data_IF_771000742881
#
_entry.id   IF_771000742881
#
_cell.length_a   1.000
_cell.length_b   1.000
_cell.length_c   1.000
_cell.angle_alpha   90.00
_cell.angle_beta   90.00
_cell.angle_gamma   90.00
#
_symmetry.space_group_name_H-M   'P 1'
#
loop_
_entity.id
_entity.type
_entity.pdbx_description
1 polymer ?
#
# COMPACT_ATOMS: atom_id res chain seq x y z
N UNK A 1 3.44 -12.36 14.82
CA UNK A 1 2.93 -12.67 14.21
C UNK A 1 3.87 -12.20 12.63
N UNK A 2 4.04 -13.10 11.98
CA UNK A 2 5.14 -12.71 10.75
C UNK A 2 4.20 -11.75 9.81
N UNK A 3 5.27 -11.38 8.91
CA UNK A 3 5.08 -10.13 8.11
C UNK A 3 3.94 -10.58 7.01
N UNK A 4 3.69 -11.65 6.49
CA UNK A 4 3.10 -12.29 5.52
C UNK A 4 1.59 -12.38 5.59
N UNK A 5 1.24 -12.46 7.33
CA UNK A 5 -0.38 -12.63 7.50
C UNK A 5 -1.07 -11.26 8.33
N UNK A 6 -0.37 -10.20 7.80
CA UNK A 6 -0.51 -8.63 7.71
C UNK A 6 -1.49 -8.06 6.37
N UNK A 7 -2.48 -7.91 6.29
CA UNK A 7 -2.87 -7.11 4.95
C UNK A 7 -2.99 -6.05 5.16
N UNK A 8 -2.45 -5.04 4.08
CA UNK A 8 -2.42 -3.57 4.27
C UNK A 8 -2.76 -3.23 3.34
N UNK A 9 -4.08 -2.17 3.61
CA UNK A 9 -5.49 -1.28 2.65
C UNK A 9 -5.15 -0.20 2.42
N UNK A 10 -5.30 0.23 1.74
CA UNK A 10 -5.21 1.35 1.10
C UNK A 10 -6.48 2.34 0.84
N UNK A 11 -7.13 3.56 1.78
CA UNK A 11 -8.47 3.52 1.12
C UNK A 11 -9.61 2.55 1.02
N UNK A 12 -9.32 1.51 2.29
CA UNK A 12 -9.70 0.51 2.46
C UNK A 12 -10.06 -0.72 1.33
N UNK A 13 -8.89 -0.48 0.22
CA UNK A 13 -8.91 -1.53 -0.60
C UNK A 13 -7.32 -2.24 -0.38
N UNK A 14 -7.32 -3.69 0.08
CA UNK A 14 -6.16 -3.92 -0.39
C UNK A 14 -5.32 -3.92 -1.31
N UNK A 15 -4.03 -3.71 -0.42
CA UNK A 15 -2.69 -3.94 -1.57
C UNK A 15 -2.14 -5.79 -1.66
N UNK A 16 -1.66 -6.03 -2.96
CA UNK A 16 -1.71 -7.10 -3.51
C UNK A 16 -0.14 -7.48 -3.40
N UNK A 17 0.54 -8.49 -3.14
CA UNK A 17 1.71 -8.75 -4.02
C UNK A 17 1.88 -10.39 -4.31
N UNK A 18 2.10 -10.29 -5.28
CA UNK A 18 1.56 -12.17 -5.55
C UNK A 18 2.91 -12.89 -5.42
N UNK A 19 4.04 -12.00 -5.66
CA UNK A 19 5.05 -12.49 -5.63
C UNK A 19 5.89 -12.90 -4.33
N UNK A 20 5.77 -11.84 -3.35
CA UNK A 20 6.47 -12.92 -2.03
C UNK A 20 5.29 -12.14 -0.36
N UNK A 21 3.99 -11.69 -0.89
CA UNK A 21 3.04 -11.14 0.17
C UNK A 21 3.39 -10.32 0.88
N UNK A 22 4.78 -9.48 0.85
CA UNK A 22 5.03 -8.19 1.70
C UNK A 22 4.84 -7.01 0.71
N UNK A 23 4.24 -5.70 1.37
CA UNK A 23 4.01 -4.78 0.78
C UNK A 23 5.22 -3.67 1.41
N UNK A 24 5.98 -3.31 1.28
CA UNK A 24 6.88 -2.10 1.34
C UNK A 24 6.13 -0.66 1.31
N UNK A 25 5.87 -0.78 2.94
CA UNK A 25 5.34 1.12 3.30
C UNK A 25 5.84 2.51 2.82
N UNK A 26 7.42 1.82 2.45
CA UNK A 26 8.12 2.77 2.74
C UNK A 26 7.88 3.59 1.56
N UNK A 27 6.97 2.87 0.12
CA UNK A 27 6.73 3.28 -1.33
C UNK A 27 5.46 4.31 -0.87
N UNK A 28 4.86 4.92 0.44
CA UNK A 28 3.97 5.41 0.42
C UNK A 28 4.41 6.53 0.99
N UNK A 29 3.59 8.20 0.72
CA UNK A 29 4.16 9.28 1.41
C UNK A 29 3.32 9.67 2.39
N UNK A 30 3.73 9.82 3.57
CA UNK A 30 3.40 10.43 4.83
C UNK A 30 2.59 11.59 4.82
N UNK A 31 3.58 12.70 3.77
CA UNK A 31 2.48 14.09 4.00
C UNK A 31 1.15 13.70 2.98
N UNK A 32 0.75 12.87 2.36
CA UNK A 32 -0.68 12.79 2.36
C UNK A 32 -1.36 11.53 2.67
N UNK A 33 -1.32 11.30 4.55
CA UNK A 33 -1.91 10.62 4.94
C UNK A 33 -2.47 11.25 5.59
N UNK A 34 -4.07 10.68 6.30
CA UNK A 34 -4.33 11.26 7.39
C UNK A 34 -4.42 10.54 8.51
N UNK A 35 -4.37 9.15 8.34
CA UNK A 35 -4.08 8.45 9.21
C UNK A 35 -3.51 7.16 8.97
N UNK A 36 -3.04 6.60 9.90
CA UNK A 36 -2.20 5.01 9.73
C UNK A 36 -3.00 4.49 10.65
N UNK A 37 -3.58 3.16 10.48
CA UNK A 37 -4.22 2.54 11.84
C UNK A 37 -3.90 1.28 11.99
N UNK A 38 -3.49 0.26 12.95
CA UNK A 38 -3.10 -1.17 12.86
C UNK A 38 -4.22 -1.25 13.80
N UNK A 39 -4.40 -2.46 13.56
CA UNK A 39 -5.83 -3.50 14.30
C UNK A 39 -4.88 -5.03 14.27
N UNK A 40 -5.13 -5.22 15.46
CA UNK A 40 -4.55 -6.84 15.84
C UNK A 40 -5.20 -7.47 16.05
N UNK A 41 -5.52 -8.00 14.72
CA UNK A 41 -7.04 -8.84 14.50
C UNK A 41 -8.35 -8.48 13.54
N UNK A 42 -9.30 -8.72 13.93
CA UNK A 42 -10.48 -7.59 12.46
C UNK A 42 -10.58 -7.03 12.96
N UNK A 43 -11.04 -5.73 12.04
CA UNK A 43 -11.43 -4.29 12.51
C UNK A 43 -13.00 -4.69 13.27
N UNK A 44 -13.15 -4.35 14.11
CA UNK A 44 -14.86 -4.29 14.72
C UNK A 44 -16.04 -3.70 13.77
N UNK A 45 -15.82 -3.32 12.87
CA UNK A 45 -16.77 -3.10 11.69
C UNK A 45 -17.27 -3.90 11.09
N UNK A 46 -18.57 -4.24 10.99
CA UNK A 46 -19.16 -5.59 9.73
C UNK A 46 -19.19 -4.98 8.35
N UNK A 47 -19.91 -3.71 8.20
CA UNK A 47 -20.23 -2.78 6.83
C UNK A 47 -18.49 -2.85 6.32
N UNK A 48 -18.38 -4.25 5.47
CA UNK A 48 -16.95 -4.01 4.43
C UNK A 48 -16.58 -5.14 3.60
N UNK A 49 -15.63 -5.28 2.72
CA UNK A 49 -15.25 -5.99 1.80
C UNK A 49 -15.02 -7.72 2.61
N UNK A 50 -15.29 -9.18 1.49
CA UNK A 50 -15.18 -9.94 2.23
C UNK A 50 -13.50 -10.03 2.71
N UNK A 51 -12.88 -9.67 1.75
CA UNK A 51 -10.83 -9.72 1.95
C UNK A 51 -10.74 -9.31 3.57
N UNK A 52 -11.69 -8.16 4.04
CA UNK A 52 -11.14 -7.31 5.47
C UNK A 52 -11.74 -8.45 6.67
N UNK A 53 -12.09 -9.72 6.32
CA UNK A 53 -12.20 -10.50 7.33
C UNK A 53 -11.45 -11.62 7.36
N UNK A 54 -10.30 -11.14 6.32
CA UNK A 54 -9.83 -12.55 5.94
C UNK A 54 -7.89 -12.41 6.81
N UNK A 55 -7.85 -11.35 7.48
CA UNK A 55 -6.51 -11.09 8.12
C UNK A 55 -6.71 -10.85 9.51
N UNK A 56 -5.47 -11.47 9.62
CA UNK A 56 -4.82 -12.24 11.38
C UNK A 56 -3.99 -10.50 12.01
N UNK A 57 -4.00 -9.78 10.99
CA UNK A 57 -3.52 -8.28 11.66
C UNK A 57 -4.30 -7.19 10.35
N UNK A 58 -4.31 -6.37 10.79
CA UNK A 58 -4.49 -5.66 9.24
C UNK A 58 -3.57 -4.07 9.76
N UNK A 59 -3.19 -3.30 8.53
CA UNK A 59 -2.51 -1.65 8.30
C UNK A 59 -3.77 -0.99 7.24
N UNK A 60 -4.74 -0.24 8.04
CA UNK A 60 -4.95 0.75 6.88
C UNK A 60 -4.47 2.23 7.03
N UNK A 61 -3.86 2.30 5.56
CA UNK A 61 -3.03 3.37 5.04
C UNK A 61 -4.78 4.13 4.89
N UNK A 62 -4.95 5.75 5.34
CA UNK A 62 -6.13 6.38 4.94
C UNK A 62 -5.48 8.07 4.53
N UNK A 63 -5.53 7.66 3.35
CA UNK A 63 -5.17 8.82 2.37
C UNK A 63 -5.96 10.14 2.61
N UNK A 64 -5.78 11.97 2.86
CA UNK A 64 -5.93 12.86 3.11
C UNK A 64 -7.70 12.79 1.69
N UNK A 65 -8.95 13.17 2.68
CA UNK A 65 -9.59 13.86 1.71
C UNK A 65 -9.81 15.36 1.95
N UNK A 66 -10.02 15.93 0.37
CA UNK A 66 -9.83 17.34 0.64
C UNK A 66 -10.81 17.95 0.97
N UNK A 67 -11.15 18.82 2.08
CA UNK A 67 -11.68 19.65 2.95
C UNK A 67 -11.41 21.57 2.50
N UNK A 68 -12.45 21.99 2.51
CA UNK A 68 -11.97 23.18 1.85
C UNK A 68 -13.31 23.99 2.75
N UNK A 69 -12.38 25.65 3.16
CA UNK A 69 -13.62 26.42 3.87
C UNK A 69 -14.21 27.15 2.69
N UNK A 70 -15.10 28.12 3.42
CA UNK A 70 -16.07 28.75 2.41
C UNK A 70 -15.29 29.46 1.30
N UNK A 71 -14.44 29.81 2.30
CA UNK A 71 -13.49 31.20 1.46
C UNK A 71 -12.38 30.81 0.37
N UNK A 72 -12.12 29.31 0.05
CA UNK A 72 -10.90 28.88 -0.62
C UNK A 72 -11.56 28.36 -1.28
N UNK A 73 -11.02 27.82 -2.80
CA UNK A 73 -11.37 26.68 -3.64
C UNK A 73 -10.20 25.99 -4.14
N UNK A 74 -9.09 26.50 -3.33
CA UNK A 74 -7.89 25.30 -3.15
C UNK A 74 -6.92 25.55 -2.11
N UNK A 75 -5.79 24.55 -2.41
CA UNK A 75 -4.87 24.17 -1.05
C UNK A 75 -3.80 24.12 -1.59
N UNK A 76 -2.44 24.06 -1.45
CA UNK A 76 -0.95 23.96 -2.11
C UNK A 76 -0.46 23.43 -0.46
N UNK A 77 0.39 23.04 -0.48
CA UNK A 77 1.20 22.18 0.44
C UNK A 77 2.94 21.95 -0.07
N UNK A 78 3.59 22.61 -0.34
CA UNK A 78 5.00 22.58 -0.63
C UNK A 78 5.96 21.85 0.68
N UNK A 79 6.65 20.70 0.60
CA UNK A 79 7.46 20.31 2.02
C UNK A 79 8.55 20.38 1.46
N UNK A 80 9.53 20.31 1.45
CA UNK A 80 10.98 20.08 1.47
C UNK A 80 11.66 19.62 2.71
N UNK A 81 11.89 18.03 2.97
CA UNK A 81 12.68 17.72 3.74
C UNK A 81 14.35 17.10 3.17
N UNK A 82 15.46 17.36 4.19
CA UNK A 82 16.64 17.11 4.35
C UNK A 82 17.40 16.28 5.26
N UNK A 83 18.40 15.98 5.04
CA UNK A 83 18.89 15.30 6.34
C UNK A 83 20.00 14.27 6.05
N UNK A 84 20.96 13.76 7.35
CA UNK A 84 22.11 12.76 7.09
C UNK A 84 21.90 11.84 5.55
N UNK A 85 22.97 11.70 5.43
CA UNK A 85 23.40 10.74 3.99
C UNK A 85 22.65 11.26 2.65
N UNK A 86 22.92 12.74 2.83
CA UNK A 86 22.85 13.62 1.59
C UNK A 86 20.77 13.20 1.03
N UNK A 87 20.46 13.10 2.28
CA UNK A 87 18.81 13.44 2.02
C UNK A 87 18.21 14.61 1.09
N UNK A 88 17.63 14.37 0.02
CA UNK A 88 17.05 15.68 -0.61
C UNK A 88 15.64 14.78 -1.10
N UNK A 89 14.31 15.39 -0.19
CA UNK A 89 12.97 15.09 -0.48
C UNK A 89 12.04 16.08 -0.54
N UNK A 90 11.31 17.21 -1.66
CA UNK A 90 10.83 18.05 -1.80
C UNK A 90 9.56 16.94 -1.85
N UNK A 91 8.23 17.58 -1.67
CA UNK A 91 6.83 16.69 -1.66
C UNK A 91 6.18 18.26 -2.24
N UNK A 92 5.22 17.86 -2.78
CA UNK A 92 4.01 18.94 -3.50
C UNK A 92 2.73 18.43 -2.92
N UNK A 93 1.62 18.61 -1.92
CA UNK A 93 0.48 18.84 -2.09
C UNK A 93 -0.62 19.80 -2.31
N UNK A 94 -1.04 19.55 -3.96
CA UNK A 94 -2.47 20.54 -4.67
C UNK A 94 -3.65 19.67 -4.34
N UNK A 95 -4.41 20.76 -4.01
CA UNK A 95 -6.21 20.25 -3.59
C UNK A 95 -6.95 21.50 -4.16
N UNK A 96 -8.17 20.99 -5.12
CA UNK A 96 -8.65 21.98 -5.96
C UNK A 96 -10.38 21.57 -5.55
N UNK A 97 -11.15 22.85 -5.54
CA UNK A 97 -12.28 22.26 -5.17
C UNK A 97 -12.93 22.64 -6.65
N UNK A 98 -13.65 21.87 -8.16
CA UNK A 98 -13.75 21.58 -9.18
C UNK A 98 -15.10 22.04 -8.72
N UNK A 99 -16.12 21.71 -7.98
CA UNK A 99 -17.66 22.40 -7.79
C UNK A 99 -17.65 22.01 -6.40
N UNK A 100 -19.33 22.48 -6.14
CA UNK A 100 -19.99 22.43 -4.40
C UNK A 100 -19.65 20.45 -3.69
N UNK A 101 -20.05 19.94 -4.80
CA UNK A 101 -19.84 18.14 -4.54
C UNK A 101 -18.53 17.56 -4.80
N UNK A 102 -17.79 17.93 -5.88
CA UNK A 102 -16.36 17.33 -6.50
C UNK A 102 -15.10 17.90 -6.06
N UNK A 103 -14.22 16.87 -5.91
CA UNK A 103 -13.21 18.06 -5.47
C UNK A 103 -12.05 16.89 -6.61
N UNK A 104 -10.45 17.56 -6.30
CA UNK A 104 -9.30 16.79 -7.04
C UNK A 104 -8.54 17.18 -6.28
N UNK A 105 -7.46 16.07 -6.06
CA UNK A 105 -5.95 16.47 -5.31
C UNK A 105 -5.07 15.52 -6.52
N UNK A 106 -3.53 16.33 -6.09
CA UNK A 106 -2.74 15.82 -6.89
C UNK A 106 -1.21 15.81 -5.33
N UNK A 107 -0.73 14.65 -5.15
CA UNK A 107 0.36 14.51 -4.52
C UNK A 107 1.65 14.22 -5.15
N UNK A 108 2.85 14.69 -5.31
CA UNK A 108 3.98 14.10 -5.63
C UNK A 108 4.90 14.37 -4.65
N UNK A 109 5.67 13.43 -4.51
CA UNK A 109 7.40 13.04 -3.70
C UNK A 109 7.84 12.84 -4.55
N UNK A 110 9.42 13.62 -4.22
CA UNK A 110 10.92 13.07 -4.77
C UNK A 110 11.43 12.65 -3.62
N UNK A 111 12.46 11.33 -3.45
CA UNK A 111 12.78 11.18 -2.58
C UNK A 111 14.46 10.65 -3.48
N UNK A 112 15.58 11.46 -2.56
CA UNK A 112 16.91 11.45 -3.26
C UNK A 112 17.49 10.57 -1.86
N UNK A 113 18.59 9.86 -2.08
CA UNK A 113 19.70 9.63 -0.94
C UNK A 113 20.87 9.09 -1.63
N UNK A 114 21.82 9.60 -1.49
CA UNK A 114 23.40 8.61 -1.54
C UNK A 114 23.78 7.95 -0.61
N UNK A 115 22.74 7.52 0.42
CA UNK A 115 22.82 6.03 1.70
C UNK A 115 24.26 5.75 2.20
N UNK A 116 25.36 6.91 1.64
CA UNK A 116 27.05 6.90 2.31
C UNK A 116 26.92 7.23 3.38
N UNK A 117 27.87 6.51 4.41
CA UNK A 117 28.36 6.86 5.87
C UNK A 117 29.14 6.05 5.89
N UNK A 118 30.22 6.54 7.28
CA UNK A 118 31.54 6.20 7.42
C UNK A 118 30.85 4.74 8.70
N UNK A 119 31.67 3.78 8.86
CA UNK A 119 31.53 2.89 9.91
C UNK A 119 33.09 2.26 10.52
N UNK A 120 32.61 1.60 11.48
CA UNK A 120 34.12 1.32 12.43
C UNK A 120 33.84 -0.30 12.07
N UNK A 121 34.55 -0.96 11.65
CA UNK A 121 34.59 -2.27 11.95
C UNK A 121 36.48 -2.97 12.57
N UNK A 122 36.18 -3.93 12.89
CA UNK A 122 37.38 -4.91 13.45
C UNK A 122 37.98 -5.40 12.49
N UNK A 123 39.33 -5.59 12.00
CA UNK A 123 40.02 -5.94 10.96
C UNK A 123 40.84 -7.59 12.17
N UNK A 124 41.06 -8.18 11.14
CA UNK A 124 42.32 -9.37 11.40
C UNK A 124 43.51 -8.89 11.80
N UNK A 125 44.04 -8.93 13.74
CA UNK A 125 45.09 -8.15 14.24
C UNK A 125 44.51 -7.31 15.42
N UNK A 126 43.35 -7.02 15.81
CA UNK A 126 42.48 -6.84 17.14
C UNK A 126 42.65 -5.01 16.77
N UNK A 127 42.32 -4.73 15.62
CA UNK A 127 42.61 -3.02 15.75
C UNK A 127 41.49 -2.57 14.66
N UNK A 128 40.32 -1.97 14.85
CA UNK A 128 39.65 -1.10 14.41
C UNK A 128 39.86 -0.21 13.31
N UNK A 129 39.03 -0.39 12.28
CA UNK A 129 39.72 1.02 11.17
C UNK A 129 38.26 1.18 10.66
N UNK A 130 37.95 2.47 9.72
CA UNK A 130 36.70 2.87 9.51
C UNK A 130 36.80 2.81 7.50
N UNK A 131 35.97 2.66 7.08
CA UNK A 131 35.30 2.46 5.63
C UNK A 131 33.95 3.69 5.53
N UNK A 132 33.81 3.82 4.60
CA UNK A 132 32.58 4.54 3.86
C UNK A 132 31.47 2.99 3.14
N UNK A 133 30.51 3.16 3.71
CA UNK A 133 29.29 2.34 2.96
C UNK A 133 28.83 3.02 1.97
N UNK A 134 28.70 2.30 1.07
CA UNK A 134 28.21 2.31 -0.32
C UNK A 134 26.98 1.96 -0.90
N UNK A 135 26.55 2.08 -1.76
CA UNK A 135 25.95 1.31 -2.28
C UNK A 135 24.13 1.32 -1.58
N UNK A 136 23.53 2.04 -0.62
CA UNK A 136 22.56 2.69 -0.12
C UNK A 136 21.88 3.83 -0.20
N UNK A 137 21.80 3.96 -1.91
CA UNK A 137 21.52 5.12 -2.43
C UNK A 137 19.91 4.67 -2.54
N UNK A 138 18.68 5.82 -2.63
CA UNK A 138 17.57 5.98 -2.91
C UNK A 138 17.56 6.97 -3.99
N UNK A 139 16.53 6.35 -5.33
CA UNK A 139 16.14 7.35 -6.41
C UNK A 139 14.80 7.32 -6.12
N UNK A 140 13.71 7.88 -5.59
CA UNK A 140 12.17 7.58 -5.62
C UNK A 140 11.63 8.36 -6.19
N UNK A 141 10.44 8.21 -7.50
CA UNK A 141 9.47 9.41 -7.12
C UNK A 141 7.84 8.98 -7.17
N UNK A 142 6.77 9.15 -6.72
CA UNK A 142 5.77 9.59 -6.31
C UNK A 142 5.05 10.23 -6.86
N UNK A 143 3.41 10.07 -7.31
CA UNK A 143 2.80 10.85 -8.00
C UNK A 143 1.23 9.83 -7.70
N UNK A 144 0.27 10.64 -6.77
CA UNK A 144 -0.87 10.09 -6.80
C UNK A 144 -1.97 11.36 -7.23
N UNK A 145 -3.25 11.01 -7.83
CA UNK A 145 -3.99 11.78 -8.46
C UNK A 145 -5.22 11.37 -7.84
N UNK A 146 -6.27 11.98 -7.40
CA UNK A 146 -7.89 11.81 -6.80
C UNK A 146 -8.38 12.82 -6.98
N UNK A 147 -10.17 11.92 -7.46
CA UNK A 147 -10.81 12.91 -7.63
C UNK A 147 -12.36 11.94 -6.77
N UNK A 148 -12.88 13.40 -6.13
CA UNK A 148 -13.77 13.25 -4.65
C UNK A 148 -14.84 13.78 -5.01
N UNK A 149 -16.29 12.98 -5.07
CA UNK A 149 -17.59 13.22 -5.19
C UNK A 149 -18.14 12.88 -3.60
N UNK A 150 -19.37 13.62 -3.43
CA UNK A 150 -20.33 13.78 -2.56
C UNK A 150 -21.40 13.47 -3.26
N UNK A 151 -22.29 13.02 -2.72
CA UNK A 151 -23.56 12.61 -3.16
C UNK A 151 -24.64 13.05 -2.15
N UNK A 152 -26.10 12.46 -2.05
CA UNK A 152 -26.98 12.56 -1.42
C UNK A 152 -26.36 11.10 -0.72
N UNK A 153 -26.00 11.17 0.77
CA UNK A 153 -26.23 10.07 1.40
C UNK A 153 -24.96 8.70 1.07
N UNK A 154 -24.48 9.74 0.46
CA UNK A 154 -22.82 9.00 0.21
C UNK A 154 -21.65 9.84 -0.42
N UNK A 155 -20.63 8.69 -0.91
CA UNK A 155 -19.80 9.66 -1.55
C UNK A 155 -19.37 8.43 -2.80
N UNK A 156 -18.11 9.20 -3.76
CA UNK A 156 -17.16 8.51 -4.44
C UNK A 156 -16.19 8.68 -4.31
N UNK A 157 -15.05 7.93 -4.71
CA UNK A 157 -13.50 8.44 -4.78
C UNK A 157 -12.88 7.65 -6.09
N UNK A 158 -12.27 8.03 -6.42
CA UNK A 158 -11.16 7.34 -7.77
C UNK A 158 -9.99 7.72 -7.48
N UNK A 159 -8.72 7.18 -7.75
CA UNK A 159 -7.19 7.48 -7.54
C UNK A 159 -6.63 6.84 -8.18
N UNK A 160 -5.16 7.36 -9.06
CA UNK A 160 -4.45 6.81 -9.53
C UNK A 160 -3.07 6.84 -8.83
N UNK A 161 -2.37 5.80 -8.39
CA UNK A 161 -0.89 6.10 -8.09
C UNK A 161 -0.19 5.49 -8.87
N UNK A 162 1.34 5.91 -8.63
CA UNK A 162 2.52 5.95 -9.59
C UNK A 162 3.46 6.18 -8.57
N UNK A 163 4.34 4.88 -8.44
CA UNK A 163 5.55 4.83 -7.64
C UNK A 163 6.85 4.06 -8.52
N UNK A 164 8.23 5.20 -8.98
CA UNK A 164 9.13 4.45 -9.42
C UNK A 164 10.00 4.70 -8.61
N UNK A 165 11.16 3.62 -8.36
CA UNK A 165 12.40 3.92 -7.93
C UNK A 165 13.44 2.72 -8.01
N UNK A 166 14.86 3.39 -8.25
CA UNK A 166 16.38 2.77 -8.07
C UNK A 166 16.82 2.77 -6.63
N UNK A 167 17.34 1.86 -6.22
CA UNK A 167 17.66 1.82 -4.79
C UNK A 167 19.01 0.23 -5.24
N UNK A 168 20.03 0.95 -4.04
CA UNK A 168 20.94 0.03 -4.02
C UNK A 168 20.59 -0.68 -2.94
N UNK A 169 21.41 -2.32 -2.63
CA UNK A 169 21.79 -2.89 -1.37
C UNK A 169 22.97 -3.30 -1.12
N UNK A 170 23.73 -2.42 -0.03
CA UNK A 170 25.08 -2.51 0.58
C UNK A 170 25.24 -4.00 1.16
N UNK A 171 24.47 -4.66 1.42
CA UNK A 171 24.70 -6.19 1.87
C UNK A 171 24.89 -6.45 3.30
N UNK A 172 25.25 -7.24 3.68
CA UNK A 172 25.99 -7.16 5.37
C UNK A 172 27.69 -6.63 5.20
N UNK A 173 27.85 -6.09 6.53
CA UNK A 173 29.40 -6.63 6.61
C UNK A 173 30.02 -8.01 6.91
N UNK A 174 30.60 -8.37 6.26
CA UNK A 174 31.32 -10.33 6.30
C UNK A 174 32.98 -10.13 6.19
N UNK A 175 34.19 -10.25 7.08
CA UNK A 175 35.37 -10.60 7.27
C UNK A 175 35.59 -9.19 6.18
N UNK A 176 35.24 -8.15 6.56
CA UNK A 176 35.97 -6.84 5.42
C UNK A 176 35.49 -7.01 4.72
N UNK A 177 34.04 -7.33 3.98
CA UNK A 177 34.13 -7.34 2.77
C UNK A 177 32.41 -6.84 2.92
N UNK A 178 31.95 -5.43 1.96
CA UNK A 178 30.86 -4.61 2.27
C UNK A 178 30.92 -3.58 1.28
N UNK A 179 31.28 -4.21 -0.18
CA UNK A 179 31.24 -3.62 -1.24
C UNK A 179 30.18 -4.22 -1.96
N UNK A 180 28.81 -4.75 -1.32
CA UNK A 180 27.97 -5.03 -2.27
C UNK A 180 27.07 -4.29 -3.29
N UNK A 181 27.01 -4.61 -4.20
CA UNK A 181 26.55 -3.48 -5.70
C UNK A 181 24.65 -4.35 -6.39
N UNK A 182 24.41 -4.94 -4.94
CA UNK A 182 23.30 -5.39 -5.83
C UNK A 182 22.24 -4.23 -5.69
N UNK A 183 21.51 -4.21 -7.00
CA UNK A 183 20.29 -3.24 -7.12
C UNK A 183 18.94 -3.75 -7.51
N UNK A 184 17.71 -2.69 -7.20
CA UNK A 184 16.31 -3.17 -7.12
C UNK A 184 15.99 -1.72 -8.13
N UNK A 185 14.92 -1.93 -8.71
CA UNK A 185 13.97 -1.06 -9.87
C UNK A 185 12.77 -1.62 -9.19
N UNK A 186 11.80 -0.54 -9.07
CA UNK A 186 10.37 -1.23 -9.19
C UNK A 186 9.66 0.30 -9.67
N UNK A 187 8.53 -0.73 -10.25
CA UNK A 187 7.42 0.44 -10.44
C UNK A 187 6.35 -0.20 -10.17
N UNK A 188 5.59 0.88 -9.51
CA UNK A 188 4.43 0.20 -9.41
C UNK A 188 3.11 1.21 -9.44
N UNK A 189 1.62 0.52 -10.32
CA UNK A 189 0.70 1.83 -10.53
C UNK A 189 -0.53 0.75 -9.64
N UNK A 190 -1.43 1.58 -9.18
CA UNK A 190 -2.89 1.22 -9.37
C UNK A 190 -3.53 2.22 -9.73
N UNK A 191 -4.84 1.76 -10.01
CA UNK A 191 -5.64 2.51 -9.92
C UNK A 191 -6.81 1.86 -9.18
N UNK A 192 -7.47 2.66 -8.52
CA UNK A 192 -9.03 2.44 -7.29
C UNK A 192 -10.09 3.12 -7.88
N UNK A 193 -11.46 2.63 -7.44
CA UNK A 193 -12.33 3.38 -7.35
C UNK A 193 -13.44 2.76 -6.39
N UNK A 194 -14.27 3.70 -5.68
CA UNK A 194 -14.65 3.17 -3.98
C UNK A 194 -16.10 4.51 -4.21
N UNK A 195 -17.35 3.42 -4.14
CA UNK A 195 -18.68 4.01 -4.42
C UNK A 195 -19.87 3.77 -2.66
N UNK A 196 -19.80 4.43 -2.21
CA UNK A 196 -20.73 3.82 -0.82
C UNK A 196 -22.05 5.07 -0.89
N UNK A 197 -22.97 4.66 -1.00
CA UNK A 197 -24.29 4.54 -0.98
C UNK A 197 -25.40 3.91 0.16
N UNK A 198 -26.11 5.24 1.07
CA UNK A 198 -27.06 4.98 2.29
C UNK A 198 -28.11 4.90 1.52
N UNK A 199 -29.23 4.24 1.24
CA UNK A 199 -30.51 4.13 0.94
C UNK A 199 -31.41 4.04 1.97
N UNK A 200 -32.12 5.43 2.74
CA UNK A 200 -32.29 5.55 3.92
C UNK A 200 -31.64 4.99 5.10
N UNK A 201 -32.05 4.41 6.06
CA UNK A 201 -32.12 3.98 7.58
C UNK A 201 -31.74 2.25 7.30
N UNK A 202 -32.26 1.82 6.20
CA UNK A 202 -32.39 0.47 6.17
C UNK A 202 -31.30 -0.17 5.44
N UNK A 203 -30.71 0.03 4.30
CA UNK A 203 -29.65 -0.56 3.14
C UNK A 203 -28.39 0.25 3.04
N UNK A 204 -27.56 0.13 2.98
CA UNK A 204 -26.12 0.46 2.30
C UNK A 204 -25.07 0.22 1.55
N UNK A 205 -24.46 0.05 0.32
CA UNK A 205 -23.89 -0.21 -0.27
C UNK A 205 -22.57 0.68 -0.51
N UNK A 206 -21.76 -0.74 -0.85
CA UNK A 206 -20.64 -0.33 -0.93
C UNK A 206 -20.04 -1.21 -1.86
N UNK A 207 -19.14 -0.53 -3.01
CA UNK A 207 -18.38 -1.00 -4.19
C UNK A 207 -17.30 -0.32 -4.35
N UNK A 208 -15.85 -1.10 -4.26
CA UNK A 208 -14.95 -1.06 -4.73
C UNK A 208 -14.43 -2.16 -5.93
N UNK A 209 -13.78 -0.58 -6.89
CA UNK A 209 -12.80 -1.94 -8.19
C UNK A 209 -11.31 -1.48 -7.69
N UNK A 210 -10.52 -2.37 -8.26
CA UNK A 210 -8.85 -1.66 -8.53
C UNK A 210 -8.21 -2.68 -9.79
N UNK A 211 -7.31 -1.64 -10.30
CA UNK A 211 -6.39 -2.67 -10.77
C UNK A 211 -4.85 -2.01 -10.08
N UNK A 212 -3.65 -3.17 -10.45
CA UNK A 212 -2.42 -2.53 -9.93
C UNK A 212 -2.17 -3.20 -11.39
N UNK A 213 -0.78 -2.91 -10.90
CA UNK A 213 0.15 -3.48 -11.75
C UNK A 213 1.60 -3.24 -11.45
N UNK A 214 2.60 -4.05 -11.00
CA UNK A 214 3.87 -3.92 -10.42
C UNK A 214 4.81 -4.70 -10.93
N UNK A 215 5.85 -3.97 -11.16
CA UNK A 215 7.29 -4.35 -11.79
C UNK A 215 8.27 -4.24 -10.45
N UNK A 216 9.26 -5.44 -10.73
CA UNK A 216 10.31 -5.55 -9.54
C UNK A 216 11.24 -6.22 -10.86
N UNK A 217 12.88 -5.43 -10.93
CA UNK A 217 13.87 -6.14 -11.58
C UNK A 217 14.91 -5.77 -10.08
N UNK A 218 15.24 -7.06 -9.64
CA UNK A 218 16.55 -7.32 -8.57
C UNK A 218 17.66 -8.08 -9.42
N UNK A 219 18.84 -7.20 -9.64
CA UNK A 219 20.57 -7.67 -10.39
C UNK A 219 21.24 -7.80 -8.74
N UNK A 220 21.66 -8.87 -8.52
CA UNK A 220 23.22 -8.75 -7.89
C UNK A 220 24.04 -9.92 -9.23
N UNK A 221 25.32 -9.00 -9.52
CA UNK A 221 26.72 -9.55 -10.14
C UNK A 221 27.72 -9.65 -9.70
N UNK A 222 27.74 -10.96 -9.51
CA UNK A 222 29.10 -11.28 -8.95
C UNK A 222 29.85 -11.15 -9.91
N UNK A 223 30.44 -10.51 -11.14
CA UNK A 223 31.47 -10.22 -11.42
C UNK A 223 31.98 -9.08 -10.46
N UNK A 224 31.67 -8.29 -10.51
CA UNK A 224 31.81 -6.89 -8.87
C UNK A 224 32.50 -7.67 -7.47
N UNK A 225 31.92 -8.79 -7.65
CA UNK A 225 32.38 -9.82 -6.27
C UNK A 225 32.33 -10.95 -6.27
N UNK A 226 33.59 -11.39 -5.94
CA UNK A 226 33.76 -12.68 -5.95
C UNK A 226 33.14 -14.26 -4.92
N UNK A 227 31.81 -13.53 -4.30
CA UNK A 227 31.49 -14.56 -3.79
C UNK A 227 30.06 -14.69 -3.70
N UNK A 228 29.14 -13.76 -4.16
CA UNK A 228 27.92 -13.86 -4.80
C UNK A 228 27.39 -14.99 -6.40
N UNK A 229 26.26 -15.32 -5.76
CA UNK A 229 25.29 -15.87 -7.35
C UNK A 229 25.27 -14.98 -7.99
N UNK A 230 25.61 -14.90 -9.52
CA UNK A 230 24.73 -13.74 -10.33
C UNK A 230 23.15 -14.10 -10.00
N UNK A 231 22.00 -13.04 -10.26
CA UNK A 231 20.70 -12.91 -10.38
C UNK A 231 20.37 -11.31 -11.06
N UNK A 232 19.40 -11.99 -11.95
CA UNK A 232 19.17 -10.96 -12.68
C UNK A 232 17.84 -11.14 -12.80
N UNK A 233 16.80 -11.15 -12.09
CA UNK A 233 15.46 -11.42 -11.98
C UNK A 233 14.57 -10.06 -12.34
N UNK A 234 13.11 -10.38 -13.21
CA UNK A 234 12.14 -9.56 -13.34
C UNK A 234 10.79 -9.87 -12.94
N UNK A 235 10.31 -9.49 -12.53
CA UNK A 235 8.74 -9.55 -11.96
C UNK A 235 8.04 -8.66 -12.16
N UNK A 236 6.68 -9.11 -13.14
CA UNK A 236 5.65 -8.10 -13.42
C UNK A 236 4.40 -9.00 -12.72
N UNK A 237 3.75 -8.34 -12.35
CA UNK A 237 2.34 -8.37 -11.52
C UNK A 237 1.20 -7.83 -12.36
N UNK A 238 0.39 -8.34 -12.25
CA UNK A 238 -1.02 -7.59 -12.81
C UNK A 238 -2.42 -7.96 -11.94
N UNK A 239 -3.09 -7.39 -11.06
CA UNK A 239 -4.49 -7.70 -10.31
C UNK A 239 -5.45 -6.57 -10.83
N UNK A 240 -6.16 -7.67 -10.45
CA UNK A 240 -7.89 -7.07 -10.98
C UNK A 240 -8.70 -7.42 -9.75
N UNK A 241 -9.19 -6.78 -8.62
CA UNK A 241 -9.79 -6.59 -7.67
C UNK A 241 -11.25 -6.26 -8.11
N UNK A 242 -12.36 -6.34 -7.19
CA UNK A 242 -13.92 -6.22 -7.79
C UNK A 242 -13.74 -6.42 -6.24
N UNK A 243 -15.15 -5.78 -5.59
CA UNK A 243 -15.90 -5.65 -4.12
C UNK A 243 -17.16 -5.51 -4.14
N UNK A 244 -17.73 -6.35 -3.63
CA UNK A 244 -19.53 -5.40 -3.37
C UNK A 244 -19.75 -6.01 -2.03
N UNK A 245 -19.87 -4.93 -0.94
CA UNK A 245 -20.42 -5.04 0.40
C UNK A 245 -22.30 -4.46 0.81
N UNK A 246 -22.50 -5.55 1.54
CA UNK A 246 -24.60 -4.70 1.19
C UNK A 246 -24.21 -5.14 2.58
N UNK A 247 -24.78 -3.78 3.24
CA UNK A 247 -25.64 -4.04 4.84
C UNK A 247 -26.45 -3.25 4.97
N UNK A 248 -27.65 -4.66 5.72
CA UNK A 248 -29.30 -3.96 5.70
C UNK A 248 -29.27 -4.31 7.46
N UNK A 249 -30.06 -3.31 7.87
CA UNK A 249 -30.74 -2.96 9.17
C UNK A 249 -32.00 -3.59 9.33
N UNK A 250 -32.20 -4.62 9.69
CA UNK A 250 -33.12 -5.19 9.97
C UNK A 250 -34.01 -5.16 10.84
N UNK A 251 -33.60 -4.10 12.66
CA UNK A 251 -34.28 -3.43 13.54
C UNK A 251 -33.01 -2.19 14.04
N UNK A 252 -33.16 -1.44 14.56
CA UNK A 252 -32.41 -0.48 15.28
C UNK A 252 -31.30 -0.73 16.07
N UNK A 253 -31.71 -2.06 16.62
CA UNK A 253 -30.25 -2.98 16.89
C UNK A 253 -29.69 -4.04 16.63
N UNK A 254 -30.22 -4.14 15.26
CA UNK A 254 -29.65 -5.69 14.97
C UNK A 254 -29.35 -5.51 13.04
N UNK A 255 -27.78 -5.38 12.91
CA UNK A 255 -27.12 -5.32 11.44
C UNK A 255 -26.80 -6.29 10.46
N UNK A 256 -27.16 -6.84 9.44
CA UNK A 256 -26.66 -8.01 8.67
C UNK A 256 -25.45 -7.52 7.55
N UNK A 257 -24.79 -7.67 7.23
CA UNK A 257 -23.52 -7.21 5.66
C UNK A 257 -23.20 -8.52 5.26
N UNK A 258 -24.14 -8.47 3.81
CA UNK A 258 -22.76 -9.18 3.10
C UNK A 258 -22.69 -8.99 1.98
N UNK A 259 -20.87 -9.14 1.87
CA UNK A 259 -20.07 -9.10 0.97
C UNK A 259 -19.56 -9.96 0.34
N UNK A 260 -19.31 -9.83 -1.30
CA UNK A 260 -17.98 -10.97 -1.91
C UNK A 260 -17.51 -9.96 -2.68
N UNK A 261 -16.30 -10.41 -2.60
CA UNK A 261 -15.06 -9.63 -3.74
C UNK A 261 -14.67 -11.13 -4.49
N UNK A 262 -14.19 -10.20 -5.70
CA UNK A 262 -13.19 -11.15 -6.33
C UNK A 262 -11.64 -10.84 -6.84
N UNK A 263 -10.99 -11.39 -7.16
CA UNK A 263 -9.77 -10.98 -7.30
C UNK A 263 -9.00 -11.90 -7.82
N UNK A 264 -8.19 -11.22 -9.41
CA UNK A 264 -7.77 -12.21 -10.43
C UNK A 264 -6.17 -11.66 -10.40
N UNK A 265 -5.16 -12.41 -10.12
CA UNK A 265 -3.59 -11.94 -9.95
C UNK A 265 -3.28 -12.63 -11.52
N UNK A 266 -1.88 -12.51 -12.17
CA UNK A 266 -0.68 -12.72 -12.91
C UNK A 266 0.47 -12.61 -12.72
N UNK A 267 1.29 -13.50 -12.43
CA UNK A 267 2.63 -13.11 -12.16
C UNK A 267 3.48 -13.67 -12.81
N UNK A 268 4.41 -12.96 -13.42
CA UNK A 268 5.32 -13.20 -14.54
C UNK A 268 6.34 -13.60 -14.44
N UNK A 269 7.51 -13.88 -14.71
CA UNK A 269 9.10 -13.72 -14.16
C UNK A 269 10.21 -14.23 -15.59
N UNK A 270 10.99 -13.78 -15.56
CA UNK A 270 12.20 -14.37 -16.38
C UNK A 270 12.89 -15.33 -16.12
N UNK A 271 12.58 -16.09 -15.03
CA UNK A 271 13.26 -17.35 -14.54
C UNK A 271 12.96 -18.64 -15.22
N UNK A 272 13.99 -19.39 -15.41
CA UNK A 272 13.71 -20.43 -16.12
C UNK A 272 12.87 -21.49 -15.71
N UNK A 273 11.86 -22.02 -16.36
CA UNK A 273 10.58 -23.25 -15.70
C UNK A 273 9.84 -22.23 -15.27
N UNK A 274 9.59 -21.03 -14.78
CA UNK A 274 8.72 -20.45 -14.59
C UNK A 274 7.40 -20.69 -14.70
N UNK A 275 6.24 -20.85 -14.09
CA UNK A 275 4.75 -21.53 -14.52
C UNK A 275 3.90 -20.52 -14.88
N UNK A 276 4.26 -19.15 -14.74
CA UNK A 276 3.43 -17.91 -14.86
C UNK A 276 1.87 -18.11 -14.08
N UNK A 277 1.96 -18.06 -13.25
CA UNK A 277 0.81 -18.21 -12.11
C UNK A 277 -0.51 -17.20 -12.75
N UNK A 278 -1.85 -17.76 -12.87
CA UNK A 278 -2.57 -16.71 -12.94
C UNK A 278 -3.46 -17.35 -12.24
N UNK A 279 -4.22 -16.72 -10.64
CA UNK A 279 -4.86 -17.44 -9.93
C UNK A 279 -6.05 -16.56 -9.73
N UNK A 280 -7.44 -16.97 -9.82
CA UNK A 280 -8.37 -15.89 -9.19
C UNK A 280 -9.19 -16.55 -7.65
N UNK A 281 -9.81 -15.52 -7.15
CA UNK A 281 -10.01 -15.78 -5.78
C UNK A 281 -11.31 -15.45 -5.50
N UNK A 282 -12.79 -16.19 -5.05
CA UNK A 282 -13.21 -15.60 -4.66
C UNK A 282 -13.81 -15.70 -3.23
N UNK A 283 -14.18 -14.50 -2.79
CA UNK A 283 -14.43 -14.45 -1.33
C UNK A 283 -16.20 -14.30 -0.82
N UNK A 284 -16.42 -14.73 -0.08
CA UNK A 284 -18.00 -14.68 0.35
C UNK A 284 -17.60 -14.40 2.04
N UNK A 285 -18.51 -12.96 2.45
CA UNK A 285 -18.36 -13.27 4.01
C UNK A 285 -19.91 -12.70 4.14
N UNK A 286 -20.38 -13.17 5.26
CA UNK A 286 -21.53 -12.60 6.22
C UNK A 286 -20.91 -12.31 7.54
N UNK A 287 -21.81 -11.44 7.49
CA UNK A 287 -21.22 -10.63 9.43
C UNK A 287 -22.78 -10.48 9.60
N UNK A 288 -22.78 -9.77 11.04
CA UNK A 288 -23.77 -9.65 12.29
C UNK A 288 -23.03 -8.75 12.98
N UNK A 289 -24.15 -7.80 13.24
CA UNK A 289 -23.89 -7.19 14.72
C UNK A 289 -25.23 -6.77 15.16
N UNK A 290 -25.50 -7.15 16.63
CA UNK A 290 -26.40 -6.66 17.71
C UNK A 290 -25.36 -5.60 18.63
N UNK A 291 -26.68 -4.54 18.76
CA UNK A 291 -26.35 -3.49 19.71
C UNK A 291 -27.13 -3.38 20.69
N UNK A 292 -26.85 -3.46 22.01
CA UNK A 292 -27.80 -3.04 23.14
C UNK A 292 -27.12 -2.14 24.11
N UNK A 293 -27.86 -1.62 24.67
CA UNK A 293 -27.50 -0.32 25.53
C UNK A 293 -26.23 -0.89 26.35
N UNK A 294 -25.72 -2.14 26.81
CA UNK A 294 -24.69 -2.02 27.74
C UNK A 294 -23.88 -3.69 27.29
N UNK A 295 -23.87 -4.32 25.72
CA UNK A 295 -22.95 -5.08 25.03
C UNK A 295 -23.31 -5.08 23.87
N UNK A 296 -22.26 -5.03 22.66
CA UNK A 296 -22.24 -5.43 21.11
C UNK A 296 -21.78 -6.91 21.06
N UNK A 297 -22.68 -7.85 20.35
CA UNK A 297 -22.37 -8.92 20.03
C UNK A 297 -21.63 -8.73 18.47
N UNK A 298 -20.93 -9.29 17.71
CA UNK A 298 -20.25 -9.46 16.80
C UNK A 298 -19.95 -10.93 16.60
N UNK A 299 -20.60 -11.50 14.93
CA UNK A 299 -20.10 -12.56 14.28
C UNK A 299 -20.06 -12.56 12.88
N UNK A 300 -19.17 -13.71 12.66
CA UNK A 300 -18.94 -13.24 11.09
C UNK A 300 -18.22 -14.79 10.04
N UNK A 301 -18.88 -15.04 9.12
CA UNK A 301 -18.12 -15.98 8.61
C UNK A 301 -17.31 -15.98 7.20
N UNK A 302 -16.69 -16.12 6.61
CA UNK A 302 -15.77 -16.34 5.64
C UNK A 302 -15.82 -17.37 4.62
N UNK A 303 -15.95 -17.55 3.65
CA UNK A 303 -15.71 -18.48 2.34
C UNK A 303 -14.80 -17.86 1.67
N UNK A 304 -13.93 -18.60 1.12
CA UNK A 304 -12.90 -18.57 -0.20
C UNK A 304 -12.72 -19.85 -0.64
N UNK A 305 -13.21 -19.22 -2.42
CA UNK A 305 -12.75 -20.27 -3.66
C UNK A 305 -12.05 -20.21 -4.42
#
# INVERSE_FOLDING_TARGET
MGTNHVGVFYDGIELGNAQNGVIDLGRFSLDNMEAVTLYNGQKSAIFQPAKDFGSAGSIYLQSRTPVFREDRAYHVKATFKTGSFGVVNPSLLWEQKLSENVSASLSTEYMYTTGKYKFTYAVDGGYDTTAVRRNGDVNALRAEGGLYGKIKSGYWRTKAYFYNSERGYPGAVVRNRFSHEDRQWDTNFFFQSSFKKDFGDVYSLLLNAKYAYDYLHYLADPQKEEATMYVNNTYRQQEVYLSMANRVTLFPFWDINISADYQWNKLNANLTDFPYPRRNTALVAAATSLHFERFKLQASVLGTF
#
